data_IF_983467228793
#
_entry.id   IF_983467228793
#
_cell.length_a   1.000
_cell.length_b   1.000
_cell.length_c   1.000
_cell.angle_alpha   90.00
_cell.angle_beta   90.00
_cell.angle_gamma   90.00
#
_symmetry.space_group_name_H-M   'P 1'
#
loop_
_entity.id
_entity.type
_entity.pdbx_description
1 polymer ?
#
# COMPACT_ATOMS: atom_id res chain seq x y z
N UNK A 1 13.74 -18.61 5.71
CA UNK A 1 15.05 -18.02 5.77
C UNK A 1 16.50 -18.68 6.42
N UNK A 2 16.10 -19.87 7.40
CA UNK A 2 16.89 -20.80 7.65
C UNK A 2 17.44 -21.60 6.50
N UNK A 3 16.14 -22.64 6.33
CA UNK A 3 15.95 -23.42 5.39
C UNK A 3 17.20 -23.09 4.08
N UNK A 4 16.71 -21.81 3.47
CA UNK A 4 17.80 -21.22 2.41
C UNK A 4 18.66 -21.71 2.15
N UNK A 5 19.12 -20.58 3.55
CA UNK A 5 20.79 -20.33 3.97
C UNK A 5 21.19 -22.22 4.38
N UNK A 6 20.59 -23.14 5.31
CA UNK A 6 20.89 -24.23 5.37
C UNK A 6 21.45 -25.15 3.53
N UNK A 7 20.27 -24.75 2.60
CA UNK A 7 20.67 -25.32 1.45
C UNK A 7 21.81 -24.59 0.48
N UNK A 8 21.90 -22.94 0.95
CA UNK A 8 23.12 -22.69 -0.01
C UNK A 8 24.35 -22.95 0.69
N UNK A 9 24.53 -22.99 1.68
CA UNK A 9 25.83 -23.45 2.42
C UNK A 9 25.66 -25.10 1.89
N UNK A 10 25.06 -25.74 1.85
CA UNK A 10 24.95 -27.69 1.28
C UNK A 10 25.55 -27.39 0.06
N UNK A 11 25.35 -26.59 -0.80
CA UNK A 11 25.15 -26.76 -2.30
C UNK A 11 26.71 -26.14 -2.67
N UNK A 12 27.16 -25.02 -1.81
CA UNK A 12 28.74 -24.41 -1.58
C UNK A 12 29.48 -25.77 -1.29
N UNK A 13 29.18 -26.22 -0.54
CA UNK A 13 30.56 -27.32 0.19
C UNK A 13 30.57 -28.23 -0.96
N UNK A 14 29.48 -28.82 -1.76
CA UNK A 14 29.27 -29.92 -2.95
C UNK A 14 30.42 -29.13 -4.12
N UNK A 15 30.98 -27.69 -3.88
CA UNK A 15 31.29 -26.82 -5.40
C UNK A 15 29.92 -26.40 -6.04
N UNK A 16 28.61 -26.42 -5.99
CA UNK A 16 27.92 -26.36 -7.05
C UNK A 16 27.36 -24.26 -7.21
N UNK A 17 27.63 -23.90 -6.16
CA UNK A 17 27.54 -22.47 -5.94
C UNK A 17 28.41 -21.76 -5.87
N UNK A 18 29.17 -20.66 -5.94
CA UNK A 18 30.06 -19.92 -5.91
C UNK A 18 29.85 -18.91 -4.55
N UNK A 19 29.06 -19.08 -3.85
CA UNK A 19 28.63 -17.93 -2.86
C UNK A 19 27.84 -18.65 -1.53
N UNK A 20 28.47 -19.12 -0.60
CA UNK A 20 27.69 -19.27 0.47
C UNK A 20 27.23 -18.82 1.57
N UNK A 21 26.61 -17.52 1.62
CA UNK A 21 25.12 -17.38 1.81
C UNK A 21 24.39 -16.68 0.91
N UNK A 22 23.03 -17.09 0.68
CA UNK A 22 22.41 -17.02 -0.80
C UNK A 22 21.33 -15.18 -0.52
N UNK A 23 22.04 -14.48 0.44
CA UNK A 23 21.18 -13.27 0.24
C UNK A 23 22.47 -12.16 0.82
N UNK A 24 22.82 -11.19 -0.01
CA UNK A 24 23.82 -10.18 1.13
C UNK A 24 22.89 -9.13 1.94
N UNK A 25 21.99 -8.78 1.39
CA UNK A 25 20.95 -7.96 2.04
C UNK A 25 19.25 -8.56 2.16
N UNK A 26 18.37 -8.59 3.33
CA UNK A 26 17.54 -8.97 3.54
C UNK A 26 16.61 -7.93 4.24
N UNK A 27 15.39 -7.37 3.44
CA UNK A 27 14.61 -6.37 3.68
C UNK A 27 13.34 -6.54 4.30
N UNK A 28 12.84 -6.74 5.28
CA UNK A 28 11.75 -7.43 5.57
C UNK A 28 10.68 -6.54 5.25
N UNK A 29 9.68 -6.89 4.35
CA UNK A 29 8.48 -5.79 4.53
C UNK A 29 7.32 -5.92 5.43
N UNK A 30 7.07 -4.90 6.05
CA UNK A 30 5.77 -4.81 6.95
C UNK A 30 4.82 -5.55 6.02
N UNK A 31 3.72 -5.82 7.34
CA UNK A 31 2.67 -6.16 6.99
C UNK A 31 1.23 -5.15 6.15
N UNK A 32 0.82 -5.24 5.85
CA UNK A 32 -0.16 -5.05 5.18
C UNK A 32 -1.97 -5.26 6.02
N UNK A 33 -2.29 -4.40 6.96
CA UNK A 33 -3.36 -4.90 7.74
C UNK A 33 -4.69 -4.35 7.10
N UNK A 34 -5.86 -5.35 6.93
CA UNK A 34 -7.13 -4.73 5.95
C UNK A 34 -8.20 -4.69 7.66
N UNK A 35 -9.19 -3.82 7.44
CA UNK A 35 -9.97 -3.48 8.14
C UNK A 35 -11.03 -4.69 8.19
N UNK A 36 -10.91 -5.58 9.11
CA UNK A 36 -11.46 -6.84 9.79
C UNK A 36 -13.08 -6.97 10.82
N UNK A 37 -14.16 -7.66 10.12
CA UNK A 37 -15.67 -7.39 11.09
C UNK A 37 -15.20 -8.87 11.71
N UNK A 38 -15.75 -8.73 12.61
CA UNK A 38 -16.00 -10.13 13.47
C UNK A 38 -17.33 -9.52 14.41
N UNK A 39 -18.02 -10.87 13.96
CA UNK A 39 -19.31 -10.97 15.20
C UNK A 39 -19.54 -11.32 16.65
N UNK A 40 -19.03 -10.36 17.24
CA UNK A 40 -18.80 -10.90 18.80
C UNK A 40 -19.06 -12.13 19.57
N UNK A 41 -20.75 -12.09 18.53
CA UNK A 41 -21.36 -13.28 19.41
C UNK A 41 -21.03 -14.91 18.81
N UNK A 42 -20.19 -14.96 17.73
CA UNK A 42 -20.16 -16.13 16.85
C UNK A 42 -18.80 -16.36 16.39
N UNK A 43 -18.14 -15.44 16.26
CA UNK A 43 -16.43 -15.11 15.89
C UNK A 43 -16.69 -15.30 14.59
N UNK A 44 -17.54 -15.44 14.17
CA UNK A 44 -17.55 -15.21 12.29
C UNK A 44 -17.12 -14.15 11.61
N UNK A 45 -16.22 -14.17 10.68
CA UNK A 45 -15.70 -12.71 9.80
C UNK A 45 -16.16 -12.60 8.86
N UNK A 46 -16.85 -11.32 8.62
CA UNK A 46 -18.43 -11.28 7.67
C UNK A 46 -17.46 -10.21 6.78
N UNK A 47 -17.59 -10.25 5.28
CA UNK A 47 -17.00 -9.58 4.14
C UNK A 47 -17.79 -7.78 4.45
N UNK A 48 -17.17 -7.19 3.90
CA UNK A 48 -17.09 -5.69 3.88
C UNK A 48 -18.44 -4.96 3.30
N UNK A 49 -18.73 -5.91 2.32
CA UNK A 49 -19.90 -5.55 1.83
C UNK A 49 -21.17 -6.42 1.91
N UNK A 50 -21.30 -7.21 3.20
CA UNK A 50 -22.05 -7.37 4.34
C UNK A 50 -22.22 -6.47 4.90
N UNK A 51 -21.38 -5.53 5.77
CA UNK A 51 -21.23 -4.58 6.81
C UNK A 51 -21.93 -3.11 6.14
N UNK A 52 -22.78 -2.51 6.74
CA UNK A 52 -23.12 -1.22 6.73
C UNK A 52 -22.75 -0.10 8.11
N UNK A 53 -21.92 0.59 7.97
CA UNK A 53 -21.58 2.12 8.77
C UNK A 53 -23.02 2.96 9.18
N UNK A 54 -23.28 2.59 10.36
CA UNK A 54 -24.63 3.06 10.84
C UNK A 54 -24.01 4.36 11.94
N UNK A 55 -24.20 5.56 11.80
CA UNK A 55 -24.41 6.57 12.57
C UNK A 55 -24.94 6.82 13.43
N UNK A 56 -24.97 6.82 15.17
CA UNK A 56 -26.11 6.91 16.02
C UNK A 56 -26.28 8.21 16.45
N UNK A 57 -27.52 8.57 16.03
CA UNK A 57 -28.12 9.87 16.78
C UNK A 57 -27.93 10.17 17.73
N UNK A 58 -26.67 11.47 17.96
CA UNK A 58 -26.41 11.66 19.15
C UNK A 58 -24.61 11.36 19.57
N UNK A 59 -24.36 10.68 18.73
CA UNK A 59 -22.86 10.22 19.08
C UNK A 59 -21.86 10.37 17.84
N UNK A 60 -20.68 10.78 17.71
CA UNK A 60 -19.54 11.05 16.63
C UNK A 60 -19.13 9.70 16.49
N UNK A 61 -19.45 8.79 16.67
CA UNK A 61 -19.20 6.88 16.40
C UNK A 61 -19.96 6.70 15.65
N UNK A 62 -19.23 5.83 14.45
CA UNK A 62 -19.73 5.13 13.39
C UNK A 62 -19.99 3.77 14.15
N UNK A 63 -21.08 2.93 14.23
CA UNK A 63 -21.17 1.33 14.68
C UNK A 63 -21.14 0.53 13.19
N UNK A 64 -20.68 -0.84 13.19
CA UNK A 64 -20.96 -1.12 12.09
C UNK A 64 -21.91 -2.01 12.37
N UNK A 65 -22.59 -2.54 11.28
CA UNK A 65 -23.67 -3.78 11.53
C UNK A 65 -23.85 -4.43 10.31
N UNK A 66 -24.05 -5.86 10.33
CA UNK A 66 -24.67 -7.04 8.98
C UNK A 66 -25.47 -6.38 9.16
N UNK A 67 -26.04 -5.85 7.52
CA UNK A 67 -27.14 -5.13 6.62
C UNK A 67 -28.60 -6.61 6.56
N UNK A 68 -28.26 -7.60 6.34
CA UNK A 68 -28.85 -8.76 6.75
C UNK A 68 -29.79 -8.66 8.28
N UNK A 69 -29.06 -8.89 9.19
CA UNK A 69 -29.07 -9.37 10.36
C UNK A 69 -29.01 -7.73 11.51
N UNK A 70 -28.92 -7.00 11.49
CA UNK A 70 -28.69 -5.68 11.84
C UNK A 70 -27.90 -5.96 13.35
N UNK A 71 -26.95 -7.24 13.60
CA UNK A 71 -25.89 -7.28 14.45
C UNK A 71 -25.07 -6.52 14.02
N UNK A 72 -24.17 -6.17 15.02
CA UNK A 72 -23.12 -5.20 15.37
C UNK A 72 -21.94 -5.84 15.76
N UNK A 73 -21.04 -5.57 14.28
CA UNK A 73 -19.63 -6.59 14.43
C UNK A 73 -18.50 -5.30 14.88
N UNK A 74 -17.51 -6.33 15.61
CA UNK A 74 -16.27 -5.44 16.05
C UNK A 74 -15.65 -5.64 14.42
N UNK A 75 -15.02 -4.36 14.83
CA UNK A 75 -13.92 -3.88 13.86
C UNK A 75 -12.68 -3.85 14.11
N UNK A 76 -11.67 -4.55 13.57
CA UNK A 76 -10.32 -4.36 14.13
C UNK A 76 -9.46 -4.42 12.88
N UNK A 77 -8.40 -4.05 12.80
CA UNK A 77 -7.12 -4.22 11.63
C UNK A 77 -6.24 -5.10 11.71
N UNK A 78 -6.23 -5.92 11.06
CA UNK A 78 -5.86 -7.47 11.09
C UNK A 78 -5.22 -8.05 9.63
N UNK A 79 -4.22 -8.73 9.85
CA UNK A 79 -3.10 -9.37 8.65
C UNK A 79 -4.22 -9.27 7.14
N UNK A 80 -4.11 -9.00 6.26
CA UNK A 80 -4.93 -9.38 5.21
C UNK A 80 -4.82 -11.23 4.85
N UNK A 81 -5.80 -11.59 4.79
CA UNK A 81 -6.26 -12.83 4.47
C UNK A 81 -7.56 -13.49 3.71
N UNK A 82 -7.84 -14.18 2.51
CA UNK A 82 -8.44 -14.21 2.57
C UNK A 82 -9.61 -15.14 3.42
N UNK A 83 -9.15 -15.85 4.22
CA UNK A 83 -9.76 -16.84 5.61
C UNK A 83 -10.97 -15.17 5.98
N UNK A 84 -9.65 -13.98 6.26
CA UNK A 84 -10.73 -13.19 7.48
C UNK A 84 -11.72 -12.18 6.33
N UNK A 85 -11.71 -12.78 4.87
CA UNK A 85 -12.58 -11.58 3.96
C UNK A 85 -12.21 -10.21 4.26
N UNK A 86 -10.82 -9.56 4.51
CA UNK A 86 -10.43 -8.57 4.67
C UNK A 86 -9.55 -8.11 3.23
N UNK A 87 -9.29 -9.29 2.26
CA UNK A 87 -8.45 -8.93 1.77
C UNK A 87 -8.83 -8.08 0.27
N UNK A 88 -8.00 -6.83 -0.37
CA UNK A 88 -8.25 -6.38 -1.51
C UNK A 88 -7.47 -7.00 -2.53
N UNK A 89 -8.38 -7.10 -3.56
CA UNK A 89 -7.67 -7.77 -4.83
C UNK A 89 -6.71 -6.44 -5.37
N UNK A 90 -6.16 -6.64 -5.63
CA UNK A 90 -4.85 -5.43 -6.53
C UNK A 90 -4.96 -4.82 -7.70
N UNK A 91 -5.66 -5.85 -8.68
CA UNK A 91 -5.92 -5.65 -9.93
C UNK A 91 -7.52 -4.66 -9.98
N UNK A 92 -8.35 -4.98 -9.13
CA UNK A 92 -9.41 -3.97 -8.88
C UNK A 92 -9.06 -2.36 -8.57
N UNK A 93 -8.09 -2.65 -7.47
CA UNK A 93 -7.04 -1.23 -7.30
C UNK A 93 -6.57 -0.54 -8.33
N UNK A 94 -5.86 -1.27 -9.04
CA UNK A 94 -4.82 -0.68 -10.52
C UNK A 94 -6.08 -0.12 -11.00
N UNK A 95 -7.29 -0.94 -11.41
CA UNK A 95 -7.76 -0.55 -12.43
C UNK A 95 -9.16 0.62 -11.63
N UNK A 96 -9.16 1.24 -10.21
CA UNK A 96 -10.06 2.25 -10.63
C UNK A 96 -8.95 3.10 -10.02
N UNK A 97 -7.93 2.92 -9.52
CA UNK A 97 -7.05 4.34 -8.89
C UNK A 97 -5.85 4.68 -10.52
N UNK A 98 -5.44 3.69 -11.09
CA UNK A 98 -4.52 3.75 -11.52
C UNK A 98 -2.91 2.97 -11.04
N UNK A 99 -2.22 2.34 -11.73
CA UNK A 99 -0.99 1.70 -11.80
C UNK A 99 -0.14 2.79 -10.62
N UNK A 100 0.22 4.27 -10.94
CA UNK A 100 1.50 5.00 -10.54
C UNK A 100 0.57 5.57 -9.28
N UNK A 101 -0.86 5.75 -8.82
CA UNK A 101 -1.01 6.35 -7.69
C UNK A 101 -1.24 5.11 -6.49
N UNK A 102 -1.47 3.72 -7.27
CA UNK A 102 -1.55 2.52 -6.70
C UNK A 102 0.03 2.39 -5.95
N UNK A 103 0.96 2.74 -6.73
CA UNK A 103 2.44 2.84 -6.43
C UNK A 103 2.57 3.57 -5.32
N UNK A 104 2.46 4.27 -5.56
CA UNK A 104 2.97 5.99 -4.44
C UNK A 104 2.11 5.59 -3.40
N UNK A 105 0.55 5.57 -3.35
CA UNK A 105 -0.38 4.96 -2.50
C UNK A 105 0.66 3.89 -1.15
N UNK A 106 1.19 2.76 -1.51
CA UNK A 106 1.59 1.68 -0.87
C UNK A 106 3.03 2.11 -0.42
N UNK A 107 3.73 3.29 -1.14
CA UNK A 107 4.78 4.13 -0.59
C UNK A 107 4.90 5.01 0.08
N UNK A 108 4.04 5.87 0.01
CA UNK A 108 3.43 6.88 0.78
C UNK A 108 3.06 6.52 2.56
N UNK A 109 2.96 7.65 3.29
CA UNK A 109 2.86 6.68 4.83
C UNK A 109 3.02 6.32 6.00
N UNK A 110 3.88 5.27 5.57
CA UNK A 110 4.92 4.66 6.39
C UNK A 110 6.34 3.92 5.85
N UNK A 111 7.25 3.78 6.93
CA UNK A 111 8.30 3.16 6.51
C UNK A 111 8.01 1.81 6.00
N UNK A 112 9.26 1.13 5.10
CA UNK A 112 8.80 -0.08 4.43
C UNK A 112 9.03 -1.33 5.66
N UNK A 113 9.63 -1.20 7.19
CA UNK A 113 9.25 -2.23 8.05
C UNK A 113 7.94 -2.11 9.05
N UNK A 114 7.26 -1.16 8.58
CA UNK A 114 6.24 -0.83 9.38
C UNK A 114 4.60 -1.40 9.55
N UNK A 115 3.89 -1.72 9.67
CA UNK A 115 2.73 -2.36 9.47
C UNK A 115 1.87 -1.33 9.28
N UNK A 116 0.98 -1.47 7.88
CA UNK A 116 0.25 -0.35 7.22
C UNK A 116 -1.09 -1.14 7.30
N UNK A 117 -2.23 0.28 7.36
CA UNK A 117 -3.53 0.12 7.72
C UNK A 117 -4.20 0.24 6.30
N UNK A 118 -4.54 -0.45 5.31
CA UNK A 118 -4.82 -0.57 4.02
C UNK A 118 -6.51 0.22 4.39
N UNK A 119 -6.55 1.71 4.18
CA UNK A 119 -7.93 2.85 4.29
C UNK A 119 -7.96 2.92 2.92
N UNK A 120 -8.80 2.47 2.01
CA UNK A 120 -9.22 3.25 0.45
C UNK A 120 -9.90 4.35 0.76
N UNK A 121 -10.31 4.60 1.58
CA UNK A 121 -10.99 6.65 2.19
C UNK A 121 -9.80 7.27 2.16
N UNK A 122 -8.91 6.54 2.87
CA UNK A 122 -7.64 7.35 2.92
C UNK A 122 -6.87 7.94 1.75
N UNK A 123 -6.92 7.25 0.58
CA UNK A 123 -6.40 7.48 -0.35
C UNK A 123 -7.12 8.77 -1.30
N UNK A 124 -7.78 8.82 -0.76
CA UNK A 124 -8.82 10.65 -1.67
C UNK A 124 -7.91 11.69 -1.03
N UNK A 125 -6.65 11.57 -0.44
CA UNK A 125 -5.50 12.61 -0.33
C UNK A 125 -4.49 12.87 -1.44
N UNK A 126 -4.71 11.70 -2.51
CA UNK A 126 -4.11 11.94 -3.92
C UNK A 126 -5.19 12.33 -5.00
N UNK A 127 -6.21 11.49 -4.75
CA UNK A 127 -7.50 12.13 -5.59
C UNK A 127 -7.78 13.50 -5.49
N UNK A 128 -7.61 14.45 -4.53
CA UNK A 128 -7.85 15.55 -4.35
C UNK A 128 -6.79 16.63 -5.70
N UNK A 129 -5.43 15.75 -5.10
CA UNK A 129 -4.71 16.60 -5.92
C UNK A 129 -4.54 16.42 -7.56
N UNK A 130 -5.36 15.30 -7.59
CA UNK A 130 -5.65 15.33 -9.60
C UNK A 130 -6.80 16.09 -9.80
N UNK A 131 -7.77 16.36 -8.57
CA UNK A 131 -9.24 16.91 -8.74
C UNK A 131 -9.05 18.29 -8.84
N UNK A 132 -7.88 19.30 -8.35
CA UNK A 132 -7.55 20.16 -8.60
C UNK A 132 -6.74 21.05 -9.75
N UNK A 133 -6.20 19.96 -9.96
CA UNK A 133 -5.03 20.24 -11.66
C UNK A 133 -5.88 19.94 -12.67
N UNK A 134 -7.55 19.71 -12.94
CA UNK A 134 -8.05 19.93 -14.48
C UNK A 134 -8.49 21.00 -14.46
N UNK A 135 -8.77 22.46 -14.07
CA UNK A 135 -9.04 23.49 -14.27
C UNK A 135 -8.37 24.68 -14.82
N UNK A 136 -7.00 24.22 -15.24
CA UNK A 136 -6.11 25.76 -15.66
C UNK A 136 -5.12 25.33 -16.56
N UNK A 137 -5.21 24.02 -17.48
CA UNK A 137 -4.86 24.13 -19.16
C UNK A 137 -5.48 24.72 -19.45
N UNK A 138 -6.59 26.18 -19.65
CA UNK A 138 -6.71 26.89 -21.01
C UNK A 138 -5.68 27.06 -21.70
N UNK A 139 -5.12 26.39 -23.12
CA UNK A 139 -4.46 26.91 -24.05
C UNK A 139 -5.02 27.98 -24.83
N UNK A 140 -4.26 29.46 -24.07
CA UNK A 140 -4.30 30.28 -24.99
C UNK A 140 -3.43 30.16 -25.91
N UNK A 141 -3.65 30.14 -27.26
CA UNK A 141 -2.67 30.50 -28.62
C UNK A 141 -2.57 31.81 -28.84
N UNK A 142 -1.60 32.18 -28.33
CA UNK A 142 -1.18 34.02 -29.01
C UNK A 142 0.37 33.27 -29.50
N UNK A 143 -0.14 33.81 -31.52
CA UNK A 143 1.31 33.66 -32.08
C UNK A 143 2.02 34.78 -31.30
N UNK A 144 3.59 33.78 -31.51
CA UNK A 144 4.97 34.30 -32.00
C UNK A 144 5.72 33.91 -30.56
N UNK A 145 6.73 33.08 -31.29
CA UNK A 145 7.92 31.82 -30.60
C UNK A 145 8.43 32.41 -29.59
N UNK A 146 8.10 31.49 -28.31
CA UNK A 146 9.25 31.39 -27.23
C UNK A 146 8.23 30.79 -26.32
N UNK A 147 8.82 29.07 -25.94
CA UNK A 147 8.21 28.59 -24.80
C UNK A 147 9.09 28.89 -23.69
N UNK A 148 8.70 29.46 -22.56
CA UNK A 148 9.61 29.14 -21.67
C UNK A 148 8.87 28.76 -20.59
N UNK A 149 9.13 27.35 -20.25
CA UNK A 149 9.18 26.29 -18.97
C UNK A 149 9.39 26.73 -17.91
N UNK A 150 8.23 27.88 -17.28
CA UNK A 150 9.20 28.04 -15.86
C UNK A 150 9.16 26.62 -14.88
N UNK A 151 9.59 25.67 -14.37
CA UNK A 151 9.75 25.09 -13.54
C UNK A 151 10.37 25.56 -12.31
N UNK A 152 9.51 26.10 -11.64
CA UNK A 152 9.42 26.71 -10.14
C UNK A 152 9.82 25.47 -9.45
N UNK A 153 11.31 25.51 -8.76
CA UNK A 153 12.38 24.86 -8.20
C UNK A 153 11.92 25.11 -6.60
N UNK A 154 11.35 23.99 -6.48
CA UNK A 154 11.27 23.94 -4.71
C UNK A 154 12.50 23.37 -4.21
N UNK A 155 13.77 23.88 -4.12
CA UNK A 155 14.79 23.34 -3.45
C UNK A 155 14.53 22.66 -2.66
N UNK A 156 15.18 21.25 -2.70
CA UNK A 156 16.00 20.37 -1.43
C UNK A 156 15.35 19.23 -1.33
N UNK A 157 15.67 17.84 -2.10
CA UNK A 157 15.46 16.92 -2.25
C UNK A 157 17.51 16.35 -2.54
N UNK A 158 17.68 16.03 -1.42
CA UNK A 158 19.12 15.24 -0.74
C UNK A 158 19.67 14.44 -1.74
N UNK A 159 21.04 15.31 -2.26
CA UNK A 159 21.83 13.85 -2.85
C UNK A 159 22.47 13.13 -1.69
N UNK A 160 21.50 12.02 -2.46
CA UNK A 160 21.93 10.93 -1.83
C UNK A 160 21.50 9.35 -2.61
N UNK A 161 22.27 9.30 -3.26
CA UNK A 161 22.19 8.00 -4.65
C UNK A 161 23.62 8.21 -5.30
N UNK A 162 24.57 8.03 -4.97
CA UNK A 162 25.60 7.61 -5.84
C UNK A 162 25.19 5.48 -5.45
N UNK A 163 25.34 5.28 -6.91
CA UNK A 163 25.32 3.75 -6.85
C UNK A 163 26.62 3.09 -7.07
N UNK A 164 26.55 2.06 -5.47
CA UNK A 164 27.71 1.35 -5.34
C UNK A 164 28.15 0.48 -6.30
N UNK A 165 29.32 0.32 -7.23
CA UNK A 165 29.79 -0.15 -8.19
C UNK A 165 29.60 -1.77 -7.88
N UNK A 166 29.32 -2.78 -8.79
CA UNK A 166 28.27 -3.79 -9.07
C UNK A 166 29.59 -4.68 -7.93
N UNK A 167 28.81 -5.51 -6.98
CA UNK A 167 29.92 -6.30 -6.29
C UNK A 167 30.35 -7.33 -7.47
N UNK A 168 31.69 -7.27 -7.86
CA UNK A 168 32.32 -8.98 -8.62
C UNK A 168 31.78 -10.08 -7.35
N UNK A 169 30.68 -10.69 -8.15
CA UNK A 169 30.12 -11.92 -7.58
C UNK A 169 30.56 -12.32 -6.05
N UNK A 170 29.49 -12.42 -5.45
CA UNK A 170 29.16 -12.43 -3.95
C UNK A 170 29.18 -11.08 -3.11
#
# INVERSE_FOLDING_TARGET
MFYARFIAHFLYDLGITPCREPFLQFLPVGLVLGQTFTDPRTGRFCAREEVEAVTLPGENKSVYRVKATGVEVADSWEKMSKSKLNGVEPAAVVTRHGLELTRLTMLASVGPHSAREWNEGESEFVTTASATNTAAITTTTATTGIIIIIIVTTSRICSFWSPPSPPLWC
#
